data_IF_838377256620
#
_entry.id   IF_838377256620
#
_cell.length_a   1.000
_cell.length_b   1.000
_cell.length_c   1.000
_cell.angle_alpha   90.00
_cell.angle_beta   90.00
_cell.angle_gamma   90.00
#
_symmetry.space_group_name_H-M   'P 1'
#
loop_
_entity.id
_entity.type
_entity.pdbx_description
1 polymer ?
#
# COMPACT_ATOMS: atom_id res chain seq x y z
N UNK A 1 -11.58 25.69 -0.01
CA UNK A 1 -12.17 25.15 -1.36
C UNK A 1 -11.81 23.96 -0.66
N UNK A 2 -11.77 22.90 -0.66
CA UNK A 2 -11.93 21.35 -0.36
C UNK A 2 -10.57 20.37 -1.53
N UNK A 3 -10.07 20.73 -1.82
CA UNK A 3 -9.03 20.32 -2.82
C UNK A 3 -8.61 18.96 -2.31
N UNK A 4 -9.40 18.25 -1.41
CA UNK A 4 -9.17 16.74 -0.94
C UNK A 4 -8.71 15.48 -2.08
N UNK A 5 -7.85 15.13 -2.20
CA UNK A 5 -8.38 13.75 -3.42
C UNK A 5 -9.54 12.86 -2.83
N UNK A 6 -9.97 12.33 -3.77
CA UNK A 6 -10.84 11.25 -2.97
C UNK A 6 -10.56 10.44 -4.43
N UNK A 7 -10.19 9.24 -3.79
CA UNK A 7 -9.79 7.92 -4.61
C UNK A 7 -11.44 7.08 -4.87
N UNK A 8 -11.70 7.02 -5.91
CA UNK A 8 -12.80 6.90 -6.83
C UNK A 8 -13.06 5.15 -6.79
N UNK A 9 -11.97 4.63 -7.51
CA UNK A 9 -12.00 3.16 -7.35
C UNK A 9 -10.26 2.77 -7.16
N UNK A 10 -10.17 1.12 -7.32
CA UNK A 10 -9.11 1.16 -6.70
C UNK A 10 -8.64 -0.70 -7.49
N UNK A 11 -8.00 -1.29 -8.31
CA UNK A 11 -7.88 -2.62 -8.83
C UNK A 11 -6.75 -2.98 -8.16
N UNK A 12 -6.53 -4.57 -8.45
CA UNK A 12 -5.10 -4.94 -7.78
C UNK A 12 -5.48 -6.13 -6.70
N UNK A 13 -4.29 -6.91 -6.37
CA UNK A 13 -2.72 -6.75 -7.07
C UNK A 13 -2.55 -7.39 -8.28
N UNK A 14 -2.30 -6.60 -8.80
CA UNK A 14 -1.10 -7.06 -9.97
C UNK A 14 0.25 -7.97 -9.48
N UNK A 15 0.94 -8.68 -10.27
CA UNK A 15 1.59 -9.36 -10.49
C UNK A 15 2.72 -8.34 -11.24
N UNK A 16 3.71 -7.87 -11.32
CA UNK A 16 4.75 -7.20 -12.17
C UNK A 16 5.28 -8.29 -12.62
N UNK A 17 5.76 -8.47 -13.84
CA UNK A 17 6.61 -8.99 -14.89
C UNK A 17 8.51 -8.70 -14.42
N UNK A 18 9.06 -9.76 -13.74
CA UNK A 18 10.04 -9.28 -13.75
C UNK A 18 10.51 -8.56 -12.46
N UNK A 19 9.67 -8.27 -11.87
CA UNK A 19 9.84 -7.61 -10.49
C UNK A 19 9.08 -8.44 -9.26
N UNK A 20 9.52 -8.07 -8.27
CA UNK A 20 9.32 -8.51 -7.33
C UNK A 20 8.32 -7.83 -6.31
N UNK A 21 7.73 -6.99 -6.81
CA UNK A 21 6.41 -6.06 -6.70
C UNK A 21 5.09 -6.29 -6.88
N UNK A 22 4.08 -6.33 -6.09
CA UNK A 22 2.67 -6.24 -6.04
C UNK A 22 2.61 -5.17 -6.54
N UNK A 23 1.56 -4.61 -7.13
CA UNK A 23 0.53 -3.30 -8.14
C UNK A 23 -0.69 -3.07 -7.62
N UNK A 24 -0.87 -1.93 -7.38
CA UNK A 24 -2.60 -1.76 -7.57
C UNK A 24 -2.53 -0.14 -8.18
N UNK A 25 -3.66 -0.57 -8.93
CA UNK A 25 -3.78 0.99 -9.59
C UNK A 25 -5.50 1.63 -8.91
N UNK A 26 -5.26 2.57 -8.67
CA UNK A 26 -6.05 3.75 -8.22
C UNK A 26 -5.89 4.74 -9.02
N UNK A 27 -7.82 4.96 -9.04
CA UNK A 27 -8.54 6.35 -9.57
C UNK A 27 -8.56 7.52 -8.69
N UNK A 28 -8.28 8.33 -8.67
CA UNK A 28 -7.93 9.63 -7.79
C UNK A 28 -8.26 10.74 -8.62
N UNK A 29 -9.38 11.48 -8.25
CA UNK A 29 -10.16 12.83 -8.07
C UNK A 29 -9.94 13.94 -7.87
N UNK A 30 -9.42 15.03 -8.03
CA UNK A 30 -9.67 16.27 -7.30
C UNK A 30 -11.30 16.94 -7.40
N UNK A 31 -11.63 17.87 -6.93
CA UNK A 31 -12.75 18.75 -7.39
C UNK A 31 -12.16 20.02 -8.63
N UNK A 32 -10.57 20.49 -8.43
CA UNK A 32 -10.17 21.02 -9.47
C UNK A 32 -9.97 20.38 -10.94
N UNK A 33 -10.29 19.24 -11.00
CA UNK A 33 -9.68 18.45 -12.14
C UNK A 33 -10.77 18.15 -12.84
N UNK A 34 -10.77 17.91 -14.23
CA UNK A 34 -12.11 17.75 -15.21
C UNK A 34 -12.68 15.94 -15.29
N UNK A 35 -11.52 15.38 -15.04
CA UNK A 35 -11.37 13.68 -14.83
C UNK A 35 -10.45 12.91 -13.97
N UNK A 36 -10.53 11.85 -13.54
CA UNK A 36 -9.39 11.06 -12.69
C UNK A 36 -8.49 11.33 -13.27
N UNK A 37 -7.68 10.59 -12.31
CA UNK A 37 -5.84 10.23 -12.88
C UNK A 37 -5.27 9.19 -12.65
N UNK A 38 -4.64 8.01 -13.38
CA UNK A 38 -4.60 6.47 -12.61
C UNK A 38 -3.24 6.59 -11.71
N UNK A 39 -2.90 6.05 -10.61
CA UNK A 39 -2.11 6.49 -9.84
C UNK A 39 -1.88 4.54 -9.54
N UNK A 40 -0.44 4.24 -10.16
CA UNK A 40 0.05 2.75 -9.75
C UNK A 40 0.95 3.04 -8.88
N UNK A 41 0.29 1.99 -7.44
CA UNK A 41 1.69 2.21 -6.46
C UNK A 41 2.22 0.42 -6.27
N UNK A 42 3.22 0.44 -6.04
CA UNK A 42 4.27 -0.45 -6.19
C UNK A 42 4.33 -1.01 -4.84
N UNK A 43 4.20 -2.22 -4.06
CA UNK A 43 5.00 -2.47 -3.28
C UNK A 43 5.99 -3.49 -3.21
N UNK A 44 7.29 -3.57 -2.69
CA UNK A 44 7.64 -4.15 -2.57
C UNK A 44 7.95 -5.29 -1.80
N UNK A 45 7.89 -6.57 -2.37
CA UNK A 45 7.55 -8.12 -1.44
C UNK A 45 8.32 -8.31 -0.30
N UNK A 46 9.95 -8.02 -0.91
CA UNK A 46 11.00 -8.24 -0.03
C UNK A 46 11.21 -7.13 0.97
N UNK A 47 11.17 -5.90 0.71
CA UNK A 47 11.51 -4.71 1.06
C UNK A 47 10.86 -4.42 2.29
N UNK A 48 9.18 -4.29 0.95
CA UNK A 48 7.97 -3.38 2.40
C UNK A 48 7.37 -4.50 3.02
N UNK A 49 6.79 -5.47 2.15
CA UNK A 49 5.54 -6.29 2.63
C UNK A 49 6.23 -7.50 4.02
N UNK A 50 7.51 -7.85 3.02
CA UNK A 50 7.88 -9.07 4.51
C UNK A 50 8.29 -8.47 5.43
N UNK A 51 9.12 -7.26 5.34
CA UNK A 51 9.71 -6.78 6.76
C UNK A 51 8.62 -5.98 7.43
N UNK A 52 7.21 -5.24 7.25
CA UNK A 52 6.00 -5.33 7.75
C UNK A 52 5.17 -6.14 8.20
N UNK A 53 5.19 -7.46 7.71
CA UNK A 53 4.63 -8.41 8.01
C UNK A 53 5.20 -9.30 8.83
N UNK A 54 6.18 -9.24 9.06
CA UNK A 54 7.23 -9.88 10.05
C UNK A 54 6.82 -8.55 11.49
N UNK A 55 7.26 -7.37 11.24
CA UNK A 55 7.14 -6.43 12.29
C UNK A 55 5.27 -6.66 12.89
N UNK A 56 4.44 -6.85 11.99
CA UNK A 56 2.95 -6.33 12.45
C UNK A 56 2.72 -8.06 13.33
N UNK A 57 2.83 -9.02 12.46
CA UNK A 57 2.93 -10.81 12.92
C UNK A 57 3.88 -11.54 13.74
N UNK A 58 4.63 -10.80 13.96
CA UNK A 58 5.91 -12.19 14.33
C UNK A 58 5.97 -13.26 13.62
N UNK A 59 5.79 -14.71 14.79
CA UNK A 59 5.86 -15.50 14.33
C UNK A 59 4.83 -16.42 13.93
N UNK A 60 3.60 -15.73 13.49
CA UNK A 60 2.33 -16.47 12.99
C UNK A 60 2.58 -17.19 12.04
N UNK A 61 2.33 -18.89 12.12
CA UNK A 61 2.23 -19.59 11.21
C UNK A 61 1.02 -19.99 11.23
N UNK A 62 1.07 -19.75 9.46
CA UNK A 62 -0.65 -20.10 9.33
C UNK A 62 -0.20 -21.27 7.76
N UNK A 63 -1.13 -21.88 7.19
CA UNK A 63 -1.15 -22.94 6.05
C UNK A 63 -0.49 -21.97 5.01
N UNK A 64 -0.07 -22.62 3.93
CA UNK A 64 0.32 -21.58 2.27
C UNK A 64 -0.71 -20.64 2.16
N UNK A 65 -1.85 -21.46 2.14
CA UNK A 65 -3.37 -20.46 1.48
C UNK A 65 -3.78 -19.44 2.15
N UNK A 66 -3.47 -19.67 3.94
CA UNK A 66 -3.58 -18.29 4.77
C UNK A 66 -2.28 -17.44 4.86
N UNK A 67 -1.19 -17.65 4.27
CA UNK A 67 -0.21 -16.89 3.60
C UNK A 67 -0.33 -15.82 2.71
N UNK A 68 -0.89 -16.68 1.93
CA UNK A 68 -1.42 -16.04 1.02
C UNK A 68 -2.32 -14.35 0.97
N UNK A 69 -3.25 -14.84 1.72
CA UNK A 69 -4.36 -14.19 1.71
C UNK A 69 -3.82 -12.70 2.95
N UNK A 70 -3.06 -13.19 4.01
CA UNK A 70 -2.35 -12.33 4.72
C UNK A 70 -1.77 -11.47 4.05
N UNK A 71 -0.60 -12.29 3.07
CA UNK A 71 0.13 -11.28 2.24
C UNK A 71 -0.78 -9.99 1.01
N UNK A 72 -1.94 -10.62 0.38
CA UNK A 72 -2.45 -9.84 -0.21
C UNK A 72 -3.14 -8.66 0.90
N UNK A 73 -3.55 -9.20 1.61
CA UNK A 73 -4.19 -7.95 3.02
C UNK A 73 -3.09 -7.05 2.78
N UNK A 74 -2.04 -7.46 3.51
CA UNK A 74 -1.23 -6.76 4.46
C UNK A 74 -0.61 -5.90 3.08
N UNK A 75 -0.34 -6.25 1.52
CA UNK A 75 0.26 -5.50 0.90
C UNK A 75 -1.12 -4.15 0.26
N UNK A 76 -2.25 -4.63 -0.06
CA UNK A 76 -3.55 -3.50 0.18
C UNK A 76 -3.12 -2.41 1.12
N UNK A 77 -3.26 -2.60 2.34
CA UNK A 77 -3.02 -1.81 3.29
C UNK A 77 -1.76 -1.02 3.08
N UNK A 78 -0.81 -1.66 2.77
CA UNK A 78 0.28 -0.71 2.61
C UNK A 78 0.53 -0.15 0.96
N UNK A 79 -0.14 -0.56 0.41
CA UNK A 79 -0.25 0.52 -0.58
C UNK A 79 -1.29 1.44 -0.53
N UNK A 80 -2.27 1.62 0.39
CA UNK A 80 -3.01 2.81 0.88
C UNK A 80 -2.35 3.64 2.10
N UNK A 81 -1.95 3.01 2.42
CA UNK A 81 -1.09 4.54 3.30
C UNK A 81 0.07 4.97 2.41
N UNK A 82 0.92 4.31 1.28
CA UNK A 82 1.75 4.46 0.33
C UNK A 82 1.15 5.76 -0.20
N UNK A 83 -0.33 5.80 -0.72
CA UNK A 83 -0.81 6.66 -1.41
C UNK A 83 -1.65 8.08 -0.69
N UNK A 84 -1.53 7.68 0.48
CA UNK A 84 -1.69 9.34 1.75
C UNK A 84 -0.12 9.59 1.79
N UNK A 85 0.72 9.19 2.45
CA UNK A 85 2.16 9.21 2.28
C UNK A 85 2.19 10.19 1.05
N UNK A 86 2.33 9.72 -0.17
CA UNK A 86 2.34 9.97 -1.84
C UNK A 86 1.86 11.71 -1.86
N UNK A 87 0.40 11.40 -1.45
CA UNK A 87 -0.72 12.65 -1.31
C UNK A 87 0.11 13.93 -0.22
N UNK A 88 0.18 13.33 0.69
CA UNK A 88 0.91 14.21 1.74
C UNK A 88 1.95 15.12 1.11
N UNK A 89 3.21 14.58 0.85
CA UNK A 89 4.30 14.90 0.19
C UNK A 89 4.14 16.14 -1.01
N UNK A 90 2.56 15.64 -1.56
CA UNK A 90 2.96 16.19 -2.83
C UNK A 90 3.13 15.77 -4.39
N UNK A 91 3.13 14.80 -4.03
CA UNK A 91 4.29 13.52 -5.11
C UNK A 91 2.53 13.62 -6.46
N UNK A 92 1.37 13.69 -5.84
CA UNK A 92 0.40 13.84 -6.54
C UNK A 92 -0.63 15.02 -6.84
N UNK A 93 0.13 16.05 -6.64
CA UNK A 93 -0.17 17.11 -7.10
C UNK A 93 -0.39 17.83 -8.48
N UNK A 94 0.19 17.52 -9.11
CA UNK A 94 0.02 17.17 -10.47
C UNK A 94 -0.81 16.05 -11.19
N UNK A 95 -2.05 16.66 -12.35
CA UNK A 95 -2.70 16.03 -13.10
C UNK A 95 -1.79 15.64 -14.26
N UNK A 96 -1.66 14.40 -13.68
CA UNK A 96 -1.00 13.30 -14.84
C UNK A 96 -1.07 11.98 -14.11
N UNK A 97 -0.83 11.22 -14.96
CA UNK A 97 -0.43 9.38 -14.26
C UNK A 97 0.91 9.09 -13.84
N UNK A 98 0.72 9.01 -12.14
CA UNK A 98 1.68 8.64 -11.66
C UNK A 98 2.23 6.86 -11.35
N UNK A 99 3.66 6.50 -11.22
CA UNK A 99 3.60 5.41 -10.37
C UNK A 99 4.44 5.69 -8.82
N UNK A 100 3.78 5.56 -8.05
CA UNK A 100 4.26 5.68 -6.74
C UNK A 100 5.72 4.28 -6.41
N UNK A 101 6.51 4.43 -6.53
CA UNK A 101 7.38 3.48 -7.02
C UNK A 101 7.98 2.43 -5.07
N UNK A 102 8.50 1.60 -4.90
CA UNK A 102 8.70 0.92 -3.85
C UNK A 102 9.72 1.70 -3.01
N UNK A 103 9.25 1.78 -1.20
CA UNK A 103 10.13 2.97 -0.68
C UNK A 103 11.35 2.52 -0.26
N UNK A 104 12.45 2.18 -1.29
CA UNK A 104 13.80 1.84 -1.13
C UNK A 104 14.43 2.90 -2.34
N UNK A 105 15.67 2.50 -2.22
CA UNK A 105 16.50 3.10 -3.04
C UNK A 105 15.95 4.76 -2.67
N UNK A 106 15.80 5.71 -3.96
CA UNK A 106 16.07 7.02 -4.04
C UNK A 106 14.88 7.48 -2.67
N UNK A 107 13.36 6.66 -2.32
CA UNK A 107 12.22 6.42 -1.55
C UNK A 107 12.49 6.09 -0.53
N UNK A 108 13.61 5.74 -0.32
CA UNK A 108 13.93 5.15 1.16
C UNK A 108 13.74 5.81 2.49
N UNK A 109 13.85 7.03 2.36
CA UNK A 109 13.63 7.82 3.77
C UNK A 109 11.98 7.83 3.80
N UNK A 110 11.00 7.78 2.55
CA UNK A 110 9.98 7.40 2.94
C UNK A 110 9.30 6.52 4.30
N UNK A 111 10.21 4.98 3.96
CA UNK A 111 10.26 3.88 4.57
C UNK A 111 9.71 3.99 6.21
N UNK A 112 10.02 4.93 6.57
CA UNK A 112 10.12 5.16 7.96
C UNK A 112 8.75 5.60 8.47
N UNK A 113 7.83 6.72 7.21
CA UNK A 113 6.78 6.89 8.21
C UNK A 113 5.79 5.54 8.01
N UNK A 114 5.72 4.75 6.37
CA UNK A 114 5.35 3.31 6.48
C UNK A 114 5.46 2.24 7.68
N UNK A 115 7.26 2.35 8.30
CA UNK A 115 7.29 1.27 9.21
C UNK A 115 6.43 2.10 10.64
N UNK A 116 6.39 3.38 11.09
CA UNK A 116 5.49 4.05 12.06
C UNK A 116 4.34 3.25 11.85
N UNK A 117 3.61 3.99 10.72
CA UNK A 117 1.71 3.34 11.27
C UNK A 117 1.92 1.63 11.05
N UNK A 118 3.05 0.67 10.13
CA UNK A 118 2.52 -0.66 10.69
C UNK A 118 2.49 -0.77 11.90
N UNK A 119 3.57 -0.11 13.31
CA UNK A 119 3.13 -0.03 14.31
C UNK A 119 2.22 0.20 15.42
N UNK A 120 1.73 1.56 14.36
CA UNK A 120 0.37 2.39 15.08
C UNK A 120 -0.86 1.29 14.89
N UNK A 121 -0.84 0.70 13.58
CA UNK A 121 -1.83 -0.28 13.38
C UNK A 121 -1.68 -1.57 13.44
N UNK A 122 -0.63 -1.57 14.05
CA UNK A 122 0.11 -3.06 14.50
C UNK A 122 -1.53 -4.25 14.96
N UNK A 123 -1.98 -3.85 16.47
CA UNK A 123 -2.96 -4.30 16.77
C UNK A 123 -4.54 -4.49 16.12
N UNK A 124 -5.03 -3.72 14.89
CA UNK A 124 -5.77 -4.08 14.63
C UNK A 124 -5.79 -4.57 13.15
N UNK A 125 -4.31 -4.66 12.42
CA UNK A 125 -4.04 -5.11 11.44
C UNK A 125 -4.18 -6.92 11.85
N UNK A 126 -3.69 -6.62 13.25
CA UNK A 126 -3.64 -8.14 13.61
C UNK A 126 -4.73 -9.09 14.09
N UNK A 127 -6.00 -7.87 14.30
CA UNK A 127 -6.88 -8.67 14.76
C UNK A 127 -7.71 -8.89 13.77
N UNK A 128 -7.84 -8.17 12.29
CA UNK A 128 -8.61 -8.04 11.05
C UNK A 128 -7.80 -9.58 9.88
N UNK A 129 -6.63 -9.99 10.37
CA UNK A 129 -5.90 -10.59 9.77
C UNK A 129 -6.63 -11.72 10.45
N UNK A 130 -6.48 -12.33 11.31
CA UNK A 130 -7.03 -13.48 12.58
C UNK A 130 -8.46 -13.92 12.26
N UNK A 131 -9.23 -12.40 11.98
CA UNK A 131 -10.90 -12.93 11.49
C UNK A 131 -10.44 -13.47 10.33
N UNK A 132 -9.75 -12.82 8.88
CA UNK A 132 -9.59 -12.98 7.73
C UNK A 132 -9.48 -14.40 7.48
N UNK A 133 -8.47 -14.76 8.12
CA UNK A 133 -7.52 -16.67 8.27
C UNK A 133 -8.27 -17.41 9.07
N UNK A 134 -9.15 -17.01 9.98
CA UNK A 134 -9.79 -17.95 10.96
C UNK A 134 -9.25 -18.11 12.31
N UNK A 135 -8.18 -17.55 12.81
CA UNK A 135 -7.17 -17.64 13.90
C UNK A 135 -7.81 -17.24 15.09
#
# INVERSE_FOLDING_TARGET
>A
MDARMKITDVTGPYREPRELVFSYDYSIQRASWPTAQAVRVKVAIPEELDVLRSRILGTITGTPGQQLMISKFLSRHIADEKMRIAETDGMLSERRDKVVAPFTGPLAHLFSRLDAWAVEQRDSLRAEIKTLVGL
#
